data_IF_592400251627
#
_entry.id   IF_592400251627
#
_cell.length_a   1.000
_cell.length_b   1.000
_cell.length_c   1.000
_cell.angle_alpha   90.00
_cell.angle_beta   90.00
_cell.angle_gamma   90.00
#
_symmetry.space_group_name_H-M   'P 1'
#
loop_
_entity.id
_entity.type
_entity.pdbx_description
1 polymer ?
#
# COMPACT_ATOMS: atom_id res chain seq x y z
N UNK A 1 -16.54 -12.40 17.13
CA UNK A 1 -17.86 -12.82 16.44
C UNK A 1 -18.73 -11.51 16.30
N UNK A 2 -18.66 -10.52 16.96
CA UNK A 2 -19.03 -9.55 16.68
C UNK A 2 -18.76 -8.33 15.79
N UNK A 3 -17.14 -8.39 14.98
CA UNK A 3 -16.84 -7.92 14.39
C UNK A 3 -16.66 -7.96 13.10
N UNK A 4 -17.02 -9.27 13.15
CA UNK A 4 -16.80 -9.87 11.23
C UNK A 4 -18.56 -9.63 11.24
N UNK A 5 -19.75 -9.57 11.82
CA UNK A 5 -21.03 -9.22 11.45
C UNK A 5 -20.94 -8.06 11.18
N UNK A 6 -20.44 -7.11 12.23
CA UNK A 6 -20.48 -5.62 11.84
C UNK A 6 -19.80 -5.04 10.72
N UNK A 7 -18.96 -5.69 10.39
CA UNK A 7 -18.22 -5.92 8.62
C UNK A 7 -18.53 -6.35 7.74
N UNK A 8 -19.47 -7.07 7.75
CA UNK A 8 -20.37 -8.14 6.83
C UNK A 8 -21.37 -7.23 6.44
N UNK A 9 -22.01 -6.42 7.76
CA UNK A 9 -23.30 -5.07 7.51
C UNK A 9 -23.17 -4.47 7.33
N UNK A 10 -21.68 -3.86 6.75
CA UNK A 10 -21.26 -2.36 6.61
C UNK A 10 -20.45 -2.43 5.16
N UNK A 11 -20.72 -3.95 4.54
CA UNK A 11 -19.80 -3.50 3.41
C UNK A 11 -20.39 -3.18 2.08
N UNK A 12 -21.81 -3.12 2.18
CA UNK A 12 -22.80 -2.09 0.83
C UNK A 12 -22.77 -0.76 1.53
N UNK A 13 -22.84 -0.26 2.60
CA UNK A 13 -22.58 1.18 2.82
C UNK A 13 -21.22 1.68 2.59
N UNK A 14 -20.15 0.90 2.99
CA UNK A 14 -18.88 1.59 3.02
C UNK A 14 -18.20 1.38 1.27
N UNK A 15 -19.18 0.65 0.57
CA UNK A 15 -18.68 0.72 -0.89
C UNK A 15 -19.35 1.67 -1.61
N UNK A 16 -20.55 1.99 -1.53
CA UNK A 16 -21.39 3.44 -1.71
C UNK A 16 -21.04 4.58 -1.09
N UNK A 17 -20.83 4.52 0.24
CA UNK A 17 -21.15 5.80 0.66
C UNK A 17 -19.61 6.78 0.32
N UNK A 18 -20.24 7.74 -0.53
CA UNK A 18 -19.28 8.73 -1.31
C UNK A 18 -18.55 9.63 -0.38
N UNK A 19 -18.90 9.89 0.85
CA UNK A 19 -19.06 10.84 1.83
C UNK A 19 -19.54 12.15 1.43
N UNK A 20 -19.89 12.22 0.68
CA UNK A 20 -20.37 13.47 -0.46
C UNK A 20 -21.18 14.20 0.53
N UNK A 21 -21.73 14.30 1.85
CA UNK A 21 -22.40 15.39 3.09
C UNK A 21 -21.42 15.34 4.11
N UNK A 22 -20.13 14.59 4.17
CA UNK A 22 -19.50 14.90 5.40
C UNK A 22 -17.64 15.79 4.42
N UNK A 23 -17.52 16.91 5.08
CA UNK A 23 -16.07 17.43 4.93
C UNK A 23 -15.21 16.66 5.26
N UNK A 24 -14.85 15.80 4.12
CA UNK A 24 -13.80 15.02 4.94
C UNK A 24 -13.00 15.05 3.23
N UNK A 25 -11.61 15.38 3.27
CA UNK A 25 -10.70 15.16 1.95
C UNK A 25 -10.12 14.04 2.30
N UNK A 26 -10.59 13.09 3.19
CA UNK A 26 -9.74 11.67 3.46
C UNK A 26 -10.29 10.47 1.97
N UNK A 27 -11.68 11.19 1.41
CA UNK A 27 -12.17 10.41 0.45
C UNK A 27 -11.21 10.74 -1.15
N UNK A 28 -10.91 11.98 -1.02
CA UNK A 28 -9.96 12.68 -2.03
C UNK A 28 -8.79 12.26 -2.12
N UNK A 29 -7.91 12.70 -0.98
CA UNK A 29 -6.20 12.28 -0.52
C UNK A 29 -6.01 10.76 -0.84
N UNK A 30 -7.39 9.75 0.01
CA UNK A 30 -6.47 8.48 -0.65
C UNK A 30 -7.15 7.89 -1.75
N UNK A 31 -8.84 7.65 -1.06
CA UNK A 31 -9.82 6.82 -2.12
C UNK A 31 -9.82 6.74 -3.92
N UNK A 32 -9.92 8.51 -3.65
CA UNK A 32 -10.49 8.86 -5.44
C UNK A 32 -8.61 8.73 -5.70
N UNK A 33 -7.46 9.42 -5.20
CA UNK A 33 -6.13 9.12 -5.72
C UNK A 33 -6.16 8.27 -6.10
N UNK A 34 -5.96 6.91 -5.33
CA UNK A 34 -5.65 5.80 -5.70
C UNK A 34 -6.16 4.89 -6.76
N UNK A 35 -7.59 5.37 -7.01
CA UNK A 35 -8.30 4.86 -8.41
C UNK A 35 -8.24 6.11 -9.53
N UNK A 36 -7.74 7.23 -9.42
CA UNK A 36 -7.56 8.18 -10.24
C UNK A 36 -5.99 7.81 -10.78
N UNK A 37 -4.81 7.57 -9.71
CA UNK A 37 -3.47 6.78 -10.46
C UNK A 37 -3.71 5.45 -11.11
N UNK A 38 -4.28 4.84 -10.63
CA UNK A 38 -4.71 3.21 -11.06
C UNK A 38 -5.29 3.31 -12.32
N UNK A 39 -6.08 4.27 -12.88
CA UNK A 39 -6.65 4.49 -14.43
C UNK A 39 -5.51 5.56 -14.82
N UNK A 40 -4.68 5.94 -14.27
CA UNK A 40 -3.87 7.02 -15.11
C UNK A 40 -2.43 5.97 -15.94
N UNK A 41 -2.21 5.01 -14.59
CA UNK A 41 -1.14 4.02 -15.41
C UNK A 41 -2.05 2.94 -15.99
N UNK A 42 -2.83 2.23 -16.04
CA UNK A 42 -3.49 1.35 -16.53
C UNK A 42 -2.91 0.88 -18.04
N UNK A 43 -3.34 2.15 -19.19
CA UNK A 43 -2.55 1.84 -20.43
C UNK A 43 -1.28 1.55 -20.71
N UNK A 44 0.05 2.08 -19.82
CA UNK A 44 1.33 1.50 -19.70
C UNK A 44 1.41 0.21 -18.88
N UNK A 45 0.97 -0.09 -17.80
CA UNK A 45 0.88 -1.49 -16.90
C UNK A 45 0.34 -2.78 -18.21
N UNK A 46 -0.99 -1.96 -18.78
CA UNK A 46 -1.78 -3.09 -19.40
C UNK A 46 -1.07 -3.53 -20.81
N UNK A 47 -0.25 -2.71 -21.46
CA UNK A 47 0.66 -3.14 -22.36
C UNK A 47 1.92 -3.62 -22.37
N UNK A 48 2.59 -3.53 -21.12
CA UNK A 48 3.52 -4.50 -20.91
C UNK A 48 3.44 -6.03 -20.14
N UNK A 49 1.74 -5.68 -19.47
CA UNK A 49 1.50 -7.25 -19.65
C UNK A 49 1.37 -7.93 -20.57
N UNK A 50 0.54 -7.37 -21.28
CA UNK A 50 0.17 -7.74 -22.52
C UNK A 50 0.96 -8.71 -23.41
N UNK A 51 2.21 -8.04 -23.05
CA UNK A 51 3.39 -8.34 -24.05
C UNK A 51 4.49 -9.50 -23.69
N UNK A 52 4.49 -9.38 -22.22
CA UNK A 52 5.18 -10.52 -21.43
C UNK A 52 3.96 -12.02 -21.51
N UNK A 53 2.51 -11.86 -21.24
CA UNK A 53 1.81 -13.30 -21.87
C UNK A 53 1.43 -13.31 -22.88
N UNK A 54 2.46 -13.16 -24.30
CA UNK A 54 2.02 -14.53 -25.11
C UNK A 54 2.33 -15.83 -24.88
N UNK A 55 0.68 -16.25 -24.97
CA UNK A 55 0.68 -17.53 -25.32
C UNK A 55 -0.04 -18.61 -24.18
N UNK A 56 -0.16 -17.13 -23.43
CA UNK A 56 -1.38 -17.34 -21.70
C UNK A 56 -2.50 -17.38 -22.29
N UNK A 57 -3.42 -18.80 -21.62
CA UNK A 57 -4.96 -18.91 -22.03
C UNK A 57 -5.28 -17.50 -20.99
N UNK A 58 -6.39 -16.94 -21.58
CA UNK A 58 -7.30 -15.90 -20.80
C UNK A 58 -7.47 -15.72 -19.46
N UNK A 59 -7.95 -17.34 -18.82
CA UNK A 59 -8.13 -17.35 -17.06
C UNK A 59 -6.67 -17.54 -16.49
N UNK A 60 -5.45 -18.30 -17.01
CA UNK A 60 -4.11 -17.55 -16.80
C UNK A 60 -3.67 -16.87 -16.59
N UNK A 61 -3.94 -16.05 -17.40
CA UNK A 61 -3.98 -14.26 -17.57
C UNK A 61 -4.49 -13.62 -16.29
N UNK A 62 -5.84 -13.70 -16.33
CA UNK A 62 -6.44 -13.10 -15.24
C UNK A 62 -6.33 -13.48 -13.94
N UNK A 63 -6.08 -14.35 -13.18
CA UNK A 63 -5.45 -15.37 -12.64
C UNK A 63 -3.78 -14.26 -12.22
N UNK A 64 -2.77 -14.44 -12.70
CA UNK A 64 -1.78 -13.96 -12.35
C UNK A 64 -1.88 -12.81 -12.54
N UNK A 65 -2.42 -11.90 -12.92
CA UNK A 65 -2.99 -10.31 -13.11
C UNK A 65 -3.17 -9.67 -11.70
N UNK A 66 -4.20 -10.70 -11.15
CA UNK A 66 -4.93 -10.34 -9.91
C UNK A 66 -4.33 -10.87 -8.73
N UNK A 67 -3.50 -12.17 -8.46
CA UNK A 67 -2.75 -13.12 -7.58
C UNK A 67 -1.56 -12.20 -7.17
N UNK A 68 -0.90 -12.08 -8.50
CA UNK A 68 0.88 -11.66 -8.08
C UNK A 68 0.85 -10.24 -7.46
N UNK A 69 0.15 -9.40 -8.23
CA UNK A 69 0.04 -8.24 -7.66
C UNK A 69 0.03 -7.95 -5.95
N UNK A 70 -1.38 -8.87 -6.15
CA UNK A 70 -2.22 -8.64 -4.55
C UNK A 70 -0.78 -9.28 -3.40
N UNK A 71 -0.94 -10.47 -3.57
CA UNK A 71 0.55 -11.35 -2.73
C UNK A 71 1.71 -10.29 -2.09
N UNK A 72 2.13 -9.94 -3.50
CA UNK A 72 3.23 -8.85 -3.57
C UNK A 72 2.95 -7.82 -2.59
N UNK A 73 1.42 -7.18 -2.95
CA UNK A 73 0.92 -5.58 -1.98
C UNK A 73 0.72 -6.34 -0.23
N UNK A 74 0.32 -6.89 -0.70
CA UNK A 74 -0.20 -8.08 0.84
C UNK A 74 1.56 -7.99 1.62
N UNK A 75 2.12 -8.90 1.31
CA UNK A 75 3.48 -9.18 1.67
C UNK A 75 4.23 -7.91 2.03
N UNK A 76 4.22 -6.82 1.36
CA UNK A 76 4.88 -5.84 1.99
C UNK A 76 4.19 -4.82 2.82
N UNK A 77 2.92 -4.75 2.45
CA UNK A 77 2.23 -4.22 3.71
C UNK A 77 1.98 -4.72 4.76
N UNK A 78 1.91 -5.88 4.91
CA UNK A 78 2.12 -7.04 6.31
C UNK A 78 3.91 -7.02 7.29
N UNK A 79 4.77 -6.59 6.01
CA UNK A 79 5.70 -6.92 6.59
C UNK A 79 6.12 -5.23 7.55
N UNK A 80 6.14 -4.39 6.31
CA UNK A 80 6.56 -3.14 6.70
C UNK A 80 5.04 -2.19 7.37
N UNK A 81 4.12 -2.12 7.18
CA UNK A 81 2.91 -1.88 8.03
C UNK A 81 3.26 -2.37 9.31
N UNK A 82 3.01 -4.08 9.36
CA UNK A 82 2.76 -4.42 10.90
C UNK A 82 4.51 -4.07 11.68
N UNK A 83 5.38 -3.82 11.32
CA UNK A 83 6.34 -3.69 11.98
C UNK A 83 6.52 -2.24 12.13
N UNK A 84 5.65 -1.36 11.44
CA UNK A 84 5.84 0.15 12.31
C UNK A 84 4.46 -0.07 13.18
N UNK A 85 3.54 -0.76 13.07
CA UNK A 85 2.22 -0.52 14.19
C UNK A 85 3.07 -1.20 15.28
N UNK A 86 3.75 -1.85 15.31
CA UNK A 86 4.78 -2.84 16.21
C UNK A 86 5.33 -2.16 16.90
N UNK A 87 6.41 -1.06 16.48
CA UNK A 87 6.81 -0.16 17.12
C UNK A 87 6.20 0.86 17.41
N UNK A 88 4.86 1.45 17.12
CA UNK A 88 4.47 2.14 17.90
C UNK A 88 3.44 1.61 19.12
N UNK A 89 2.87 0.51 18.98
CA UNK A 89 1.77 -0.10 20.10
C UNK A 89 2.37 -0.76 20.64
N UNK A 90 3.47 -1.47 20.72
CA UNK A 90 4.53 -2.01 21.47
C UNK A 90 6.12 -1.79 21.89
N UNK A 91 6.84 -1.07 21.36
CA UNK A 91 7.87 -0.71 21.92
C UNK A 91 7.71 0.25 21.99
N UNK A 92 6.31 1.48 21.88
CA UNK A 92 5.68 3.07 22.98
C UNK A 92 6.54 3.81 21.56
N UNK A 93 7.18 3.56 20.69
CA UNK A 93 7.70 4.68 19.39
C UNK A 93 6.71 5.46 18.90
N UNK A 94 6.45 6.22 19.80
CA UNK A 94 4.98 7.51 19.37
C UNK A 94 5.67 8.54 18.49
N UNK A 95 6.70 8.72 18.59
CA UNK A 95 7.47 10.02 17.87
C UNK A 95 7.62 9.99 16.47
N UNK A 96 7.99 8.26 15.86
CA UNK A 96 7.53 7.98 14.62
C UNK A 96 6.16 8.21 13.88
N UNK A 97 5.09 8.70 14.49
CA UNK A 97 3.76 9.18 13.86
C UNK A 97 4.01 10.88 14.13
N UNK A 98 4.93 11.59 14.33
CA UNK A 98 4.67 12.65 14.87
C UNK A 98 6.12 12.88 13.51
N UNK A 99 7.02 12.14 13.29
CA UNK A 99 7.83 12.83 12.11
C UNK A 99 7.38 12.27 11.24
N UNK A 100 6.63 11.68 10.72
CA UNK A 100 5.99 10.83 9.33
C UNK A 100 5.01 11.91 9.24
N UNK A 101 4.30 12.30 9.60
CA UNK A 101 3.29 13.80 9.61
C UNK A 101 4.09 15.32 9.12
N UNK A 102 5.17 15.32 9.84
CA UNK A 102 6.34 16.33 8.95
C UNK A 102 6.91 16.05 7.91
N UNK A 103 7.20 14.45 7.76
CA UNK A 103 7.65 14.21 5.93
C UNK A 103 7.19 12.99 6.10
N UNK A 104 6.81 12.72 5.07
CA UNK A 104 5.76 11.34 5.10
C UNK A 104 6.96 10.41 4.17
N UNK A 105 8.14 11.35 3.60
CA UNK A 105 9.23 11.08 2.71
C UNK A 105 10.15 10.33 3.08
N UNK A 106 10.28 10.66 4.22
CA UNK A 106 11.51 9.98 5.83
C UNK A 106 10.91 8.64 6.71
N UNK A 107 9.39 8.35 5.98
CA UNK A 107 8.83 7.51 6.80
C UNK A 107 9.60 5.99 7.18
N UNK A 108 9.97 5.69 5.89
CA UNK A 108 10.63 4.29 5.28
C UNK A 108 12.08 4.08 6.07
N UNK A 109 13.02 5.26 6.43
CA UNK A 109 14.15 5.53 6.83
C UNK A 109 14.27 5.53 8.17
N UNK A 110 12.82 6.09 9.08
CA UNK A 110 12.29 6.24 10.22
C UNK A 110 12.09 4.85 11.03
N UNK A 111 11.48 3.99 9.97
CA UNK A 111 11.36 2.63 10.27
C UNK A 111 12.71 1.81 10.54
N UNK A 112 13.52 1.97 9.27
CA UNK A 112 14.37 1.36 9.16
C UNK A 112 15.82 1.70 10.16
N UNK A 113 15.59 3.01 10.44
CA UNK A 113 16.73 3.08 11.97
C UNK A 113 16.59 2.25 13.22
N UNK A 114 15.08 1.45 13.29
CA UNK A 114 15.12 0.48 14.30
C UNK A 114 15.43 -0.34 14.33
N UNK A 115 15.56 -1.06 13.03
CA UNK A 115 16.49 -2.49 12.61
C UNK A 115 17.03 -2.38 12.80
N UNK A 116 17.78 -3.87 13.08
CA UNK A 116 19.32 -4.34 13.23
C UNK A 116 20.04 -4.39 11.53
N UNK A 117 20.91 -3.72 11.37
CA UNK A 117 21.75 -3.39 9.84
C UNK A 117 21.25 -2.05 9.44
N UNK A 118 21.12 -1.22 10.11
CA UNK A 118 20.65 0.00 9.42
C UNK A 118 20.98 0.82 8.70
N UNK A 119 22.63 1.50 8.43
CA UNK A 119 23.57 1.17 7.64
C UNK A 119 23.09 0.94 6.27
N UNK A 120 23.21 -0.31 6.10
CA UNK A 120 23.57 -1.46 5.28
C UNK A 120 22.01 -1.15 4.09
N UNK A 121 21.19 -1.44 4.82
CA UNK A 121 19.35 -1.65 4.88
C UNK A 121 19.25 -0.53 3.97
N UNK A 122 19.60 0.80 4.34
CA UNK A 122 19.08 2.07 4.32
C UNK A 122 20.07 2.46 2.95
N UNK A 123 21.35 2.31 3.03
CA UNK A 123 22.06 2.61 1.70
C UNK A 123 21.38 1.54 0.82
N UNK A 124 20.78 0.51 0.72
CA UNK A 124 20.25 -0.67 -0.21
C UNK A 124 19.03 0.01 -0.74
N UNK A 125 18.26 0.78 0.67
CA UNK A 125 16.78 1.62 0.00
C UNK A 125 17.04 2.69 -1.32
N UNK A 126 18.45 3.22 -0.45
CA UNK A 126 18.86 4.41 -2.06
C UNK A 126 18.60 4.36 -2.99
N UNK A 127 19.65 2.90 -3.05
CA UNK A 127 19.78 2.47 -4.31
C UNK A 127 18.88 1.82 -5.03
N UNK A 128 17.59 1.14 -4.89
CA UNK A 128 16.52 0.64 -4.99
C UNK A 128 15.42 2.09 -5.38
N UNK A 129 15.68 2.93 -4.63
CA UNK A 129 14.62 4.06 -5.05
C UNK A 129 15.32 4.99 -6.06
N UNK A 130 16.38 4.97 -6.54
CA UNK A 130 17.08 5.58 -7.71
C UNK A 130 16.51 4.80 -8.50
N UNK A 131 16.88 3.66 -9.01
CA UNK A 131 16.69 2.42 -9.68
C UNK A 131 15.07 2.61 -10.19
N UNK A 132 14.15 2.68 -9.42
CA UNK A 132 12.63 2.54 -9.59
C UNK A 132 12.32 4.05 -10.10
N UNK A 133 13.22 5.17 -9.75
CA UNK A 133 12.77 6.47 -10.30
C UNK A 133 13.02 6.57 -11.70
#
# INVERSE_FOLDING_TARGET
>A
MENTGSYLGNIVERTFSLQAYENSDWIGSWTLFIFAWTIAWAPFVGLFIAKISRGRTIREFVLGVMLVPTFFTFFWFSVFGDTALHMIMVDGYNSLISEVQNNQAIALFKLLERLPFTEFVSSLTILLIITFL
#
